data_IF_047239059185
#
_entry.id   IF_047239059185
#
_cell.length_a   1.000
_cell.length_b   1.000
_cell.length_c   1.000
_cell.angle_alpha   90.00
_cell.angle_beta   90.00
_cell.angle_gamma   90.00
#
_symmetry.space_group_name_H-M   'P 1'
#
loop_
_entity.id
_entity.type
_entity.pdbx_description
1 polymer ?
#
# COMPACT_ATOMS: atom_id res chain seq x y z
N UNK A 1 21.25 -2.78 6.23
CA UNK A 1 19.82 -2.79 6.77
C UNK A 1 18.93 -1.59 6.57
N UNK A 2 18.15 -1.40 6.13
CA UNK A 2 17.05 -0.50 6.23
C UNK A 2 16.20 -0.16 7.79
N UNK A 3 16.66 0.40 8.04
CA UNK A 3 16.40 1.48 9.43
C UNK A 3 14.75 1.64 9.15
N UNK A 4 14.42 1.30 9.81
CA UNK A 4 12.38 1.79 9.39
C UNK A 4 12.00 2.04 11.23
N UNK A 5 12.78 1.95 12.27
CA UNK A 5 12.62 2.19 13.63
C UNK A 5 11.87 3.11 14.02
N UNK A 6 12.10 4.55 13.05
CA UNK A 6 11.47 5.62 13.36
C UNK A 6 10.43 6.07 12.27
N UNK A 7 9.80 7.54 12.63
CA UNK A 7 9.17 7.71 11.55
C UNK A 7 10.01 8.42 10.31
N UNK A 8 10.88 9.10 10.43
CA UNK A 8 12.05 9.55 9.80
C UNK A 8 12.84 8.92 9.04
N UNK A 9 13.03 7.51 9.49
CA UNK A 9 13.71 6.56 8.80
C UNK A 9 12.58 5.99 7.40
N UNK A 10 11.65 5.32 8.15
CA UNK A 10 10.75 5.27 6.88
C UNK A 10 10.44 6.36 6.27
N UNK A 11 10.16 7.68 6.22
CA UNK A 11 10.21 8.55 5.85
C UNK A 11 11.25 8.82 4.27
N UNK A 12 12.29 8.48 4.86
CA UNK A 12 13.95 8.48 4.11
C UNK A 12 13.25 7.09 3.28
N UNK A 13 13.67 6.15 3.15
CA UNK A 13 13.23 4.60 3.12
C UNK A 13 12.11 5.36 1.69
N UNK A 14 10.83 5.61 1.48
CA UNK A 14 10.19 6.44 0.77
C UNK A 14 10.71 6.69 -0.22
N UNK A 15 11.36 7.95 0.20
CA UNK A 15 12.23 8.91 -0.70
C UNK A 15 13.56 8.50 -1.53
N UNK A 16 13.86 7.57 -0.97
CA UNK A 16 14.70 6.64 -1.59
C UNK A 16 14.58 6.21 -3.02
N UNK A 17 15.78 6.49 -3.51
CA UNK A 17 16.30 6.26 -4.97
C UNK A 17 15.66 4.60 -5.48
N UNK A 18 16.52 3.45 -4.37
CA UNK A 18 16.26 2.02 -3.95
C UNK A 18 14.59 1.73 -4.29
N UNK A 19 13.73 2.72 -3.41
CA UNK A 19 12.28 2.77 -3.42
C UNK A 19 11.64 2.91 -4.86
N UNK A 20 12.19 3.81 -5.23
CA UNK A 20 11.05 4.91 -6.41
C UNK A 20 11.66 3.76 -7.89
N UNK A 21 12.62 3.17 -7.69
CA UNK A 21 13.50 1.89 -8.92
C UNK A 21 12.41 0.81 -8.64
N UNK A 22 12.22 0.23 -7.71
CA UNK A 22 11.59 -1.08 -7.05
C UNK A 22 10.19 -0.72 -7.55
N UNK A 23 9.38 0.27 -6.97
CA UNK A 23 8.60 0.79 -7.22
C UNK A 23 7.88 0.92 -9.04
N UNK A 24 8.48 1.36 -9.51
CA UNK A 24 8.56 1.59 -10.63
C UNK A 24 8.47 -0.22 -11.83
N UNK A 25 9.57 -1.13 -11.77
CA UNK A 25 9.70 -2.32 -12.13
C UNK A 25 8.61 -2.77 -11.75
N UNK A 26 7.93 -2.81 -10.32
CA UNK A 26 6.56 -3.70 -9.91
C UNK A 26 5.37 -3.38 -10.41
N UNK A 27 5.40 -2.13 -10.78
CA UNK A 27 4.37 -1.16 -11.66
C UNK A 27 4.31 -1.69 -13.18
N UNK A 28 5.41 -1.48 -13.94
CA UNK A 28 5.87 -2.02 -14.75
C UNK A 28 5.56 -3.28 -15.22
N UNK A 29 5.87 -4.61 -13.93
CA UNK A 29 5.73 -5.58 -14.10
C UNK A 29 4.07 -6.02 -14.04
N UNK A 30 3.32 -5.06 -13.16
CA UNK A 30 1.96 -5.58 -13.06
C UNK A 30 1.10 -4.85 -14.02
N UNK A 31 1.60 -3.98 -15.03
CA UNK A 31 0.77 -3.05 -16.20
C UNK A 31 0.23 -2.33 -15.83
N UNK A 32 0.92 -1.58 -14.62
CA UNK A 32 0.21 -0.20 -13.94
C UNK A 32 -1.47 -0.96 -13.66
N UNK A 33 -1.85 -1.80 -13.56
CA UNK A 33 -3.00 -2.71 -13.36
C UNK A 33 -2.78 -2.86 -11.67
N UNK A 34 -3.97 -2.43 -11.42
CA UNK A 34 -4.78 -3.33 -9.44
C UNK A 34 -4.53 -4.89 -9.77
N UNK A 35 -3.57 -5.84 -9.05
CA UNK A 35 -3.82 -7.13 -9.33
C UNK A 35 -4.81 -7.74 -8.59
N UNK A 36 -5.52 -7.23 -7.22
CA UNK A 36 -6.89 -7.62 -6.55
C UNK A 36 -8.00 -7.47 -7.68
N UNK A 37 -8.32 -6.38 -8.34
CA UNK A 37 -9.08 -5.58 -9.29
C UNK A 37 -9.18 -6.39 -10.63
N UNK A 38 -7.85 -7.17 -11.49
CA UNK A 38 -7.75 -7.82 -11.93
C UNK A 38 -8.26 -9.36 -11.61
N UNK A 39 -8.01 -9.76 -10.24
CA UNK A 39 -8.94 -11.35 -9.98
C UNK A 39 -9.88 -11.06 -9.61
N UNK A 40 -10.81 -9.86 -10.03
CA UNK A 40 -12.29 -9.95 -9.68
C UNK A 40 -12.73 -9.49 -11.35
N UNK A 41 -11.67 -9.71 -11.81
CA UNK A 41 -12.20 -9.61 -13.50
C UNK A 41 -12.32 -7.98 -14.12
N UNK A 42 -11.85 -7.14 -13.03
CA UNK A 42 -12.21 -5.68 -13.35
C UNK A 42 -10.66 -5.33 -13.82
N UNK A 43 -10.50 -3.89 -14.22
CA UNK A 43 -9.67 -3.01 -15.48
C UNK A 43 -9.39 -2.00 -14.29
N UNK A 44 -8.41 -2.07 -13.52
CA UNK A 44 -8.41 -0.67 -12.46
C UNK A 44 -6.64 -0.07 -12.85
N UNK A 45 -6.52 0.66 -13.63
CA UNK A 45 -5.57 1.42 -14.35
C UNK A 45 -5.24 2.56 -13.06
N UNK A 46 -3.53 3.06 -13.70
CA UNK A 46 -3.27 4.74 -13.03
C UNK A 46 -4.54 5.76 -13.47
N UNK A 47 -5.09 5.30 -14.49
CA UNK A 47 -5.87 6.39 -15.08
C UNK A 47 -7.15 6.63 -14.47
N UNK A 48 -7.99 5.20 -13.76
CA UNK A 48 -9.41 5.20 -13.35
C UNK A 48 -8.88 5.10 -11.57
N UNK A 49 -7.97 4.91 -11.22
CA UNK A 49 -7.79 4.87 -9.58
C UNK A 49 -6.24 5.20 -9.13
N UNK A 50 -5.83 6.31 -7.96
CA UNK A 50 -4.54 5.87 -7.72
C UNK A 50 -3.73 4.55 -7.49
N UNK A 51 -2.45 4.42 -7.80
CA UNK A 51 -1.72 2.77 -7.68
C UNK A 51 -1.04 3.15 -6.73
N UNK A 52 -1.08 2.26 -5.36
CA UNK A 52 -0.34 1.99 -4.51
C UNK A 52 0.43 0.98 -4.36
N UNK A 53 1.94 0.49 -3.83
CA UNK A 53 2.56 -0.76 -3.77
C UNK A 53 2.45 -0.70 -2.48
N UNK A 54 1.73 -2.05 -2.25
CA UNK A 54 1.54 -2.63 -0.70
C UNK A 54 2.54 -3.50 -0.77
N UNK A 55 3.26 -3.79 0.72
CA UNK A 55 4.04 -4.55 1.16
C UNK A 55 3.27 -5.52 1.43
N UNK A 56 3.49 -7.15 1.34
CA UNK A 56 2.85 -8.27 1.48
C UNK A 56 3.12 -8.81 3.18
N UNK A 57 4.35 -8.73 3.42
CA UNK A 57 4.74 -8.67 4.43
C UNK A 57 5.50 -7.28 5.16
N UNK A 58 4.89 -6.76 6.24
CA UNK A 58 5.27 -5.57 6.82
C UNK A 58 6.60 -5.06 6.86
N UNK A 59 6.71 -3.93 6.15
CA UNK A 59 7.93 -3.32 6.42
C UNK A 59 8.53 -3.21 7.91
N UNK A 60 8.06 -3.39 8.97
CA UNK A 60 8.68 -2.97 9.94
C UNK A 60 8.98 -4.65 10.92
N UNK A 61 8.74 -5.67 10.27
CA UNK A 61 9.42 -6.83 10.70
C UNK A 61 10.04 -7.68 9.62
N UNK A 62 9.94 -6.93 8.51
CA UNK A 62 11.04 -7.62 7.73
C UNK A 62 11.42 -6.37 6.58
N UNK A 63 12.27 -5.97 7.33
CA UNK A 63 12.64 -4.35 6.29
C UNK A 63 13.99 -4.99 5.59
N UNK A 64 14.71 -6.34 5.64
CA UNK A 64 15.27 -6.86 4.29
C UNK A 64 14.74 -7.23 3.08
N UNK A 65 12.86 -7.13 3.54
CA UNK A 65 12.08 -7.34 1.98
C UNK A 65 11.89 -6.47 2.39
N UNK A 66 11.93 -4.95 2.11
CA UNK A 66 11.43 -4.15 1.91
C UNK A 66 11.49 -3.58 0.24
N UNK A 67 12.83 -4.16 -0.57
CA UNK A 67 12.93 -3.74 -1.84
C UNK A 67 13.02 -4.86 -2.77
N UNK A 68 12.51 -6.25 -1.98
CA UNK A 68 12.25 -7.63 -2.83
C UNK A 68 10.73 -7.46 -3.75
N UNK A 69 10.63 -7.18 -4.64
CA UNK A 69 9.92 -7.31 -6.22
C UNK A 69 8.78 -8.29 -5.71
N UNK A 70 8.54 -9.53 -4.85
CA UNK A 70 8.28 -10.47 -4.67
C UNK A 70 7.22 -10.42 -3.26
N UNK A 71 8.09 -9.44 -2.51
CA UNK A 71 7.08 -8.72 -1.57
C UNK A 71 5.82 -8.19 -1.78
N UNK A 72 6.31 -7.21 -2.95
CA UNK A 72 5.51 -6.06 -3.21
C UNK A 72 4.03 -5.98 -4.72
N UNK A 73 3.24 -5.63 -4.07
CA UNK A 73 2.16 -5.42 -5.27
C UNK A 73 1.61 -4.74 -5.22
N UNK A 74 1.09 -4.69 -6.57
CA UNK A 74 0.33 -2.82 -6.92
C UNK A 74 -1.26 -3.41 -6.99
N UNK A 75 -1.62 -2.32 -5.69
CA UNK A 75 -2.96 -2.24 -5.69
C UNK A 75 -3.64 -1.07 -5.99
N UNK A 76 -4.92 -0.65 -5.90
CA UNK A 76 -5.51 0.18 -6.18
C UNK A 76 -5.80 0.83 -4.85
N UNK A 77 -6.11 2.38 -4.37
CA UNK A 77 -6.25 2.93 -3.01
C UNK A 77 -7.48 2.46 -2.25
N UNK A 78 -8.57 1.74 -3.03
CA UNK A 78 -9.43 1.26 -2.69
C UNK A 78 -9.46 -0.11 -1.61
N UNK A 79 -8.66 -1.02 -2.99
CA UNK A 79 -7.83 -1.97 -2.37
C UNK A 79 -7.02 -2.15 -1.10
N UNK A 80 -6.37 -1.04 -1.41
CA UNK A 80 -5.23 -0.66 -0.04
C UNK A 80 -5.84 -0.53 1.18
N UNK A 81 -6.99 -0.01 1.18
CA UNK A 81 -7.44 0.58 2.38
C UNK A 81 -8.42 -0.50 3.03
N UNK A 82 -9.18 -1.43 1.82
CA UNK A 82 -9.88 -3.26 2.27
C UNK A 82 -8.66 -3.72 2.88
N UNK A 83 -7.25 -4.11 2.43
CA UNK A 83 -6.22 -4.95 2.72
C UNK A 83 -5.73 -4.37 4.24
N UNK A 84 -6.10 -3.14 4.50
CA UNK A 84 -5.37 -2.43 5.68
C UNK A 84 -6.54 -2.38 6.97
N UNK A 85 -7.87 -2.72 6.75
CA UNK A 85 -9.05 -2.91 7.38
C UNK A 85 -9.44 -1.14 7.75
N UNK A 86 -9.03 -0.25 7.17
CA UNK A 86 -9.38 1.06 6.99
C UNK A 86 -10.72 1.44 6.79
N UNK A 87 -12.01 0.43 6.96
CA UNK A 87 -12.72 0.31 6.99
C UNK A 87 -13.32 1.22 8.59
N UNK A 88 -13.54 2.12 8.52
CA UNK A 88 -13.97 3.11 9.04
C UNK A 88 -15.44 2.47 9.76
N UNK A 89 -15.11 1.74 11.27
CA UNK A 89 -15.88 2.10 11.92
C UNK A 89 -15.44 2.94 12.77
N UNK A 90 -16.26 4.21 12.05
CA UNK A 90 -17.46 5.20 12.70
C UNK A 90 -18.37 4.57 13.63
N UNK A 91 -18.15 4.12 14.93
CA UNK A 91 -19.21 4.62 16.32
C UNK A 91 -18.93 5.44 15.88
N UNK A 92 -20.20 6.35 15.00
CA UNK A 92 -20.82 7.52 15.92
C UNK A 92 -21.71 6.88 17.25
N UNK A 93 -20.83 7.31 18.15
CA UNK A 93 -21.28 7.29 19.51
C UNK A 93 -22.63 8.67 19.89
N UNK A 94 -23.66 8.21 19.11
CA UNK A 94 -24.84 8.87 19.29
C UNK A 94 -25.07 8.89 20.73
N UNK A 95 -24.48 9.21 21.63
CA UNK A 95 -24.88 9.24 23.34
C UNK A 95 -25.57 10.62 23.37
N UNK A 96 -26.70 10.43 22.45
CA UNK A 96 -27.90 11.15 23.00
C UNK A 96 -28.08 12.36 23.84
N UNK A 97 -28.28 13.59 23.18
CA UNK A 97 -28.54 14.52 23.75
C UNK A 97 -29.19 14.00 25.30
N UNK A 98 -28.35 14.76 26.86
CA UNK A 98 -29.26 14.72 27.37
C UNK A 98 -30.03 15.62 27.95
N UNK A 99 -31.31 16.54 28.58
CA UNK A 99 -32.13 17.20 28.11
C UNK A 99 -31.26 18.86 28.88
#
# INVERSE_FOLDING_TARGET
MIDVSTPKARDKFYHSSAWKRVRKQVLDRDHHECLWCKKQGRVTTAKTATLEIDHIKELQYYPDLALEPSNLRTLCHDCHNMRHDRHRDKQFDDETFEF
#
